data_IF_096931918327
#
_entry.id   IF_096931918327
#
_cell.length_a   1.000
_cell.length_b   1.000
_cell.length_c   1.000
_cell.angle_alpha   90.00
_cell.angle_beta   90.00
_cell.angle_gamma   90.00
#
_symmetry.space_group_name_H-M   'P 1'
#
loop_
_entity.id
_entity.type
_entity.pdbx_description
1 polymer ?
#
# COMPACT_ATOMS: atom_id res chain seq x y z
N UNK A 1 -14.61 17.97 -17.72
CA UNK A 1 -12.85 18.20 -18.22
C UNK A 1 -12.48 18.33 -19.53
N UNK A 2 -11.68 18.60 -19.67
CA UNK A 2 -10.87 18.58 -21.04
C UNK A 2 -9.21 18.55 -20.70
N UNK A 3 -8.48 17.50 -20.85
CA UNK A 3 -7.16 17.82 -20.98
C UNK A 3 -7.10 18.08 -21.75
N UNK A 4 -4.94 18.30 -21.43
CA UNK A 4 -4.55 19.09 -22.58
C UNK A 4 -2.84 18.21 -22.67
N UNK A 5 -2.32 18.10 -23.09
CA UNK A 5 -1.25 17.23 -23.34
C UNK A 5 -0.28 17.93 -22.37
N UNK A 6 -0.13 19.20 -21.32
CA UNK A 6 0.89 19.71 -20.40
C UNK A 6 -0.25 19.00 -18.95
N UNK A 7 -0.99 18.20 -18.93
CA UNK A 7 -1.46 17.58 -17.90
C UNK A 7 -1.52 15.90 -18.00
N UNK A 8 -0.52 15.68 -18.82
CA UNK A 8 -0.09 13.87 -19.19
C UNK A 8 1.33 13.84 -19.64
N UNK A 9 1.54 13.03 -18.77
CA UNK A 9 3.23 12.58 -18.74
C UNK A 9 3.49 11.33 -18.14
N UNK A 10 4.56 10.66 -18.27
CA UNK A 10 5.43 9.20 -17.77
C UNK A 10 6.16 9.93 -16.82
N UNK A 11 5.85 8.88 -15.77
CA UNK A 11 6.39 8.87 -14.30
C UNK A 11 7.59 8.67 -14.09
N UNK A 12 8.53 8.43 -13.24
CA UNK A 12 9.44 7.51 -12.44
C UNK A 12 9.01 6.12 -12.18
N UNK A 13 9.04 5.02 -12.09
CA UNK A 13 8.85 4.33 -11.67
C UNK A 13 9.27 3.93 -10.58
N UNK A 14 10.46 4.23 -9.70
CA UNK A 14 10.95 4.23 -8.86
C UNK A 14 10.24 4.97 -7.64
N UNK A 15 9.80 6.06 -7.74
CA UNK A 15 8.41 6.86 -7.28
C UNK A 15 7.64 5.70 -6.67
N UNK A 16 7.44 4.78 -7.71
CA UNK A 16 6.10 3.70 -7.53
C UNK A 16 6.52 2.92 -5.93
N UNK A 17 7.84 2.50 -6.44
CA UNK A 17 8.42 1.17 -5.80
C UNK A 17 8.86 2.21 -4.66
N UNK A 18 9.00 3.21 -4.59
CA UNK A 18 9.49 3.64 -3.01
C UNK A 18 8.21 4.08 -2.06
N UNK A 19 7.14 4.41 -2.69
CA UNK A 19 5.52 4.36 -2.23
C UNK A 19 5.22 2.79 -1.83
N UNK A 20 5.45 2.22 -2.59
CA UNK A 20 5.41 0.48 -2.00
C UNK A 20 5.80 -0.15 -0.66
N UNK A 21 7.13 0.28 -1.23
CA UNK A 21 8.42 -0.36 -0.11
C UNK A 21 8.34 0.23 0.96
N UNK A 22 7.89 1.83 1.11
CA UNK A 22 7.52 2.57 2.91
C UNK A 22 6.28 1.97 3.27
N UNK A 23 5.18 1.77 2.69
CA UNK A 23 3.95 1.26 2.95
C UNK A 23 3.26 -0.17 2.68
N UNK A 24 4.02 -1.10 2.36
CA UNK A 24 4.01 -2.43 2.24
C UNK A 24 3.76 -3.08 3.58
N UNK A 25 2.64 -4.22 3.55
CA UNK A 25 2.58 -4.75 4.83
C UNK A 25 4.25 -5.69 5.17
N UNK A 26 4.33 -5.76 6.50
CA UNK A 26 5.78 -6.00 6.56
C UNK A 26 5.84 -6.90 8.09
N UNK A 27 6.52 -8.31 7.97
CA UNK A 27 7.16 -8.89 9.09
C UNK A 27 8.49 -7.85 9.97
N UNK A 28 8.12 -7.42 10.96
CA UNK A 28 9.20 -7.10 11.92
C UNK A 28 9.65 -7.89 12.84
N UNK A 29 11.07 -8.11 13.07
CA UNK A 29 11.91 -8.99 13.73
C UNK A 29 12.29 -8.04 15.39
N UNK A 30 11.96 -9.42 16.53
CA UNK A 30 12.78 -8.37 17.29
C UNK A 30 13.20 -9.63 18.24
N UNK A 31 14.05 -9.61 19.02
CA UNK A 31 15.29 -10.32 19.98
C UNK A 31 14.26 -10.44 21.43
N UNK A 32 13.94 -11.24 22.20
CA UNK A 32 13.93 -11.76 23.45
C UNK A 32 15.88 -10.82 24.25
N UNK A 33 15.89 -10.29 25.07
CA UNK A 33 16.69 -9.90 25.80
C UNK A 33 17.30 -11.15 26.74
N UNK A 34 19.11 -11.16 26.97
CA UNK A 34 19.36 -12.33 28.31
C UNK A 34 18.24 -12.22 29.07
N UNK A 35 17.61 -13.26 29.59
CA UNK A 35 16.97 -13.20 31.11
C UNK A 35 17.78 -13.45 32.23
N UNK A 36 19.42 -13.24 31.80
CA UNK A 36 19.81 -13.52 33.28
C UNK A 36 20.79 -11.83 33.13
N UNK A 37 20.71 -11.07 32.19
CA UNK A 37 21.31 -10.11 32.37
C UNK A 37 20.75 -8.89 33.23
N UNK A 38 21.31 -7.97 33.88
CA UNK A 38 20.95 -7.24 35.28
C UNK A 38 21.56 -5.84 34.51
N UNK A 39 20.52 -4.74 34.30
CA UNK A 39 20.98 -3.14 33.71
C UNK A 39 20.71 -2.19 34.93
N UNK A 40 22.00 -1.86 35.58
CA UNK A 40 22.10 -0.73 35.86
C UNK A 40 21.42 0.68 35.40
N UNK A 41 21.00 1.77 35.91
CA UNK A 41 20.20 2.37 35.36
C UNK A 41 20.75 3.97 35.71
N UNK A 42 21.29 4.83 34.98
CA UNK A 42 21.47 6.53 35.44
C UNK A 42 20.55 6.82 34.51
N UNK A 43 19.67 7.86 35.02
CA UNK A 43 18.94 8.51 34.00
C UNK A 43 19.24 10.12 33.59
N UNK A 44 19.07 10.36 32.33
CA UNK A 44 19.17 11.76 31.60
C UNK A 44 17.92 11.81 30.38
N UNK A 45 17.46 12.84 30.55
CA UNK A 45 16.62 13.68 29.58
C UNK A 45 16.61 14.65 29.12
N UNK A 46 16.75 15.22 27.94
CA UNK A 46 17.04 16.38 27.26
C UNK A 46 15.67 16.51 26.79
N UNK A 47 15.21 17.69 26.64
CA UNK A 47 13.91 18.46 25.99
C UNK A 47 14.07 19.65 25.29
N UNK A 48 13.51 19.42 23.97
CA UNK A 48 13.80 21.18 23.40
C UNK A 48 11.77 21.38 23.09
N UNK A 49 12.13 22.57 22.29
CA UNK A 49 10.71 23.05 21.39
C UNK A 49 11.02 23.96 20.32
N UNK A 50 10.13 23.77 19.55
CA UNK A 50 10.23 24.77 17.97
C UNK A 50 9.27 25.76 17.86
N UNK A 51 9.73 26.21 16.55
CA UNK A 51 8.75 27.53 16.15
C UNK A 51 9.64 28.23 15.26
N UNK A 52 8.90 28.55 14.31
CA UNK A 52 8.09 28.89 13.23
C UNK A 52 7.25 29.95 12.19
N UNK A 53 7.13 29.79 11.13
CA UNK A 53 6.41 30.23 10.10
C UNK A 53 7.13 31.68 9.57
N UNK A 54 6.35 31.92 8.69
CA UNK A 54 5.13 32.67 7.49
C UNK A 54 6.11 33.59 6.42
N UNK A 55 5.68 33.88 4.64
CA UNK A 55 4.86 33.36 3.91
C UNK A 55 4.56 34.31 2.94
N UNK A 56 3.52 33.78 2.22
CA UNK A 56 2.56 33.75 0.95
C UNK A 56 2.47 35.38 -0.04
N UNK A 57 1.97 34.83 -1.21
CA UNK A 57 1.95 35.90 -2.15
C UNK A 57 1.39 35.19 -3.98
N UNK A 58 0.82 35.63 -4.71
CA UNK A 58 0.02 35.32 -5.37
C UNK A 58 -0.13 35.51 -7.14
N UNK A 59 -0.55 34.36 -7.50
CA UNK A 59 -2.12 34.23 -9.18
C UNK A 59 -1.24 34.98 -9.83
N UNK A 60 -1.70 34.46 -11.42
CA UNK A 60 -3.11 33.44 -11.94
C UNK A 60 -3.93 34.07 -13.18
N UNK A 61 -4.44 33.78 -14.02
CA UNK A 61 -4.68 32.28 -14.53
C UNK A 61 -5.69 32.21 -15.74
N UNK A 62 -6.38 30.98 -16.62
CA UNK A 62 -7.00 30.58 -17.40
C UNK A 62 -6.61 30.39 -19.60
N UNK A 63 -6.59 29.45 -20.02
CA UNK A 63 -7.72 28.56 -20.40
C UNK A 63 -8.71 29.15 -21.15
N UNK A 64 -9.61 28.41 -22.14
CA UNK A 64 -9.13 26.76 -22.96
C UNK A 64 -10.27 27.26 -24.20
N UNK A 65 -10.48 25.63 -24.43
CA UNK A 65 -11.69 25.52 -25.50
C UNK A 65 -11.31 25.71 -27.29
N UNK A 66 -12.40 24.74 -28.45
CA UNK A 66 -12.43 23.59 -28.22
C UNK A 66 -13.57 22.81 -29.62
N UNK A 67 -13.79 21.67 -29.75
CA UNK A 67 -15.10 20.62 -29.99
C UNK A 67 -15.47 20.01 -29.00
N UNK A 68 -16.80 18.56 -29.29
CA UNK A 68 -17.16 18.36 -30.39
C UNK A 68 -17.13 17.23 -31.33
N UNK A 69 -17.31 16.33 -30.37
CA UNK A 69 -17.10 14.40 -30.71
C UNK A 69 -15.77 14.65 -31.40
N UNK A 70 -14.56 14.39 -30.46
CA UNK A 70 -13.60 15.48 -30.89
C UNK A 70 -12.56 13.64 -30.50
N UNK A 71 -11.57 13.37 -31.11
CA UNK A 71 -10.04 13.65 -30.42
C UNK A 71 -9.78 15.24 -30.09
N UNK A 72 -10.31 15.41 -28.58
CA UNK A 72 -10.27 16.15 -27.98
C UNK A 72 -8.60 16.74 -27.72
N UNK A 73 -7.64 15.74 -27.78
CA UNK A 73 -6.24 15.90 -27.96
C UNK A 73 -5.66 14.65 -28.80
N UNK A 74 -4.84 14.87 -29.42
CA UNK A 74 -3.69 13.28 -29.69
C UNK A 74 -2.73 13.07 -29.57
N UNK A 75 -1.64 13.47 -29.01
CA UNK A 75 -0.11 13.37 -29.20
C UNK A 75 0.79 11.60 -28.19
N UNK A 76 1.76 12.11 -28.67
CA UNK A 76 2.56 11.00 -28.00
C UNK A 76 3.37 10.99 -26.91
N UNK A 77 3.27 10.63 -25.39
CA UNK A 77 3.88 10.84 -24.26
C UNK A 77 5.14 9.84 -24.12
N UNK A 78 6.33 9.38 -24.32
CA UNK A 78 7.42 8.42 -24.11
C UNK A 78 6.78 7.55 -24.99
N UNK A 79 6.46 6.06 -24.53
CA UNK A 79 6.06 5.34 -25.24
C UNK A 79 4.86 4.83 -25.33
N UNK A 80 3.98 5.55 -25.34
CA UNK A 80 2.34 5.71 -25.31
C UNK A 80 1.73 6.70 -26.43
N UNK A 81 1.12 6.54 -27.55
CA UNK A 81 0.05 7.16 -28.31
C UNK A 81 -0.98 7.52 -27.32
N UNK A 82 -0.88 8.84 -26.87
CA UNK A 82 -2.67 9.00 -26.40
C UNK A 82 -3.81 9.65 -27.33
N UNK A 83 -5.01 9.19 -26.86
CA UNK A 83 -6.41 9.71 -27.50
C UNK A 83 -7.14 10.39 -26.45
N UNK A 84 -7.45 11.48 -26.23
CA UNK A 84 -8.90 11.76 -25.45
C UNK A 84 -10.22 11.31 -26.28
N UNK A 85 -11.19 10.70 -26.28
CA UNK A 85 -11.86 11.32 -26.96
C UNK A 85 -13.20 11.59 -25.86
N UNK A 86 -14.32 12.34 -26.78
CA UNK A 86 -15.40 12.70 -26.43
C UNK A 86 -16.29 12.01 -26.99
N UNK A 87 -16.84 11.39 -26.56
CA UNK A 87 -18.56 10.37 -26.82
C UNK A 87 -19.96 10.76 -26.43
N UNK A 88 -20.87 10.82 -27.69
CA UNK A 88 -22.59 11.26 -26.89
C UNK A 88 -23.10 9.55 -27.28
N UNK A 89 -22.44 9.62 -27.89
CA UNK A 89 -22.97 7.95 -27.84
C UNK A 89 -22.48 6.72 -28.10
N UNK A 90 -22.64 5.24 -26.99
CA UNK A 90 -21.99 4.22 -26.84
C UNK A 90 -21.63 3.32 -27.62
N UNK A 91 -22.62 3.33 -29.02
CA UNK A 91 -22.41 1.94 -30.06
C UNK A 91 -21.36 2.93 -31.06
N UNK A 92 -21.24 4.05 -31.12
CA UNK A 92 -20.61 4.88 -32.04
C UNK A 92 -18.93 5.18 -31.51
N UNK A 93 -18.58 5.24 -30.06
CA UNK A 93 -17.62 4.95 -29.32
C UNK A 93 -17.00 3.66 -29.67
N UNK A 94 -17.35 2.26 -29.42
CA UNK A 94 -17.17 1.09 -29.29
C UNK A 94 -16.83 0.51 -30.85
N UNK A 95 -17.64 1.44 -31.65
CA UNK A 95 -17.58 1.35 -33.32
C UNK A 95 -16.42 2.04 -33.90
N UNK A 96 -15.85 3.00 -33.32
CA UNK A 96 -14.47 3.98 -33.88
C UNK A 96 -13.62 2.70 -33.05
N UNK A 97 -13.23 2.37 -32.11
CA UNK A 97 -12.43 1.82 -31.52
C UNK A 97 -11.99 0.37 -31.81
N UNK A 98 -13.29 -0.21 -32.36
CA UNK A 98 -13.23 -1.90 -32.92
C UNK A 98 -12.17 -1.02 -34.76
N UNK A 99 -12.51 0.31 -35.33
CA UNK A 99 -12.12 0.57 -37.07
C UNK A 99 -10.81 1.05 -36.06
N UNK A 100 -10.36 1.43 -35.17
CA UNK A 100 -8.97 1.65 -34.92
C UNK A 100 -7.85 0.70 -34.40
N UNK A 101 -8.41 -0.58 -34.46
CA UNK A 101 -8.33 -1.81 -33.88
C UNK A 101 -7.62 -2.31 -32.42
N UNK A 102 -8.33 -1.59 -31.69
CA UNK A 102 -8.80 -1.99 -30.87
C UNK A 102 -9.91 -3.30 -30.37
N UNK A 103 -8.96 -3.93 -29.48
CA UNK A 103 -9.78 -4.78 -29.10
C UNK A 103 -10.60 -4.42 -27.72
N UNK A 104 -12.25 -4.91 -28.10
CA UNK A 104 -12.87 -4.42 -27.30
C UNK A 104 -13.77 -6.11 -27.19
N UNK A 105 -14.13 -6.16 -25.45
CA UNK A 105 -14.75 -7.27 -24.94
C UNK A 105 -16.54 -6.83 -24.96
N UNK A 106 -16.92 -8.58 -25.20
CA UNK A 106 -18.15 -8.13 -25.33
C UNK A 106 -18.58 -8.07 -24.25
N UNK A 107 -19.93 -7.14 -24.14
CA UNK A 107 -20.61 -6.75 -22.99
C UNK A 107 -19.64 -4.96 -22.34
N UNK A 108 -18.44 -4.33 -23.56
CA UNK A 108 -18.43 -2.96 -23.03
C UNK A 108 -19.20 -1.87 -23.56
N UNK A 109 -20.13 -2.35 -24.32
CA UNK A 109 -20.94 -1.48 -24.85
C UNK A 109 -21.94 -0.51 -23.56
N UNK A 110 -22.43 -1.97 -22.65
CA UNK A 110 -22.98 -2.02 -22.00
C UNK A 110 -22.35 -1.38 -20.63
N UNK A 111 -21.45 -1.45 -20.36
CA UNK A 111 -20.06 -0.69 -19.44
C UNK A 111 -19.67 0.84 -19.57
N UNK A 112 -19.29 1.20 -20.89
CA UNK A 112 -19.55 2.44 -21.07
C UNK A 112 -20.34 3.07 -21.28
N UNK A 113 -22.11 2.97 -21.05
CA UNK A 113 -23.24 3.71 -21.66
C UNK A 113 -23.57 4.56 -19.88
N UNK A 114 -23.00 3.99 -18.71
CA UNK A 114 -23.11 4.95 -17.57
C UNK A 114 -22.42 6.02 -17.60
N UNK A 115 -20.45 5.65 -18.37
CA UNK A 115 -19.61 6.97 -18.26
C UNK A 115 -20.19 8.27 -18.93
N UNK A 116 -20.45 7.78 -20.53
CA UNK A 116 -21.42 8.23 -21.33
C UNK A 116 -22.21 9.45 -20.65
N UNK A 117 -23.18 8.90 -20.04
CA UNK A 117 -24.53 9.59 -19.81
C UNK A 117 -24.28 10.26 -18.01
N UNK A 118 -23.16 10.38 -17.85
CA UNK A 118 -22.21 10.99 -17.12
C UNK A 118 -21.16 12.18 -17.33
N UNK A 119 -21.36 12.37 -18.47
CA UNK A 119 -20.05 12.94 -19.89
C UNK A 119 -19.28 12.95 -19.83
N UNK A 120 -18.58 11.62 -19.55
CA UNK A 120 -17.06 11.66 -18.81
C UNK A 120 -16.22 11.61 -20.11
N UNK A 121 -14.70 11.72 -20.34
CA UNK A 121 -14.11 11.20 -21.02
C UNK A 121 -12.94 9.97 -21.09
N UNK A 122 -13.14 9.44 -22.59
CA UNK A 122 -12.43 8.36 -22.22
C UNK A 122 -10.80 8.30 -22.81
N UNK A 123 -9.99 8.61 -21.97
CA UNK A 123 -8.02 8.50 -22.24
C UNK A 123 -7.88 6.81 -22.68
N UNK A 124 -7.50 6.84 -23.77
CA UNK A 124 -6.91 5.71 -24.28
C UNK A 124 -4.96 5.89 -24.48
N UNK A 125 -4.70 4.69 -24.08
CA UNK A 125 -3.56 5.26 -24.09
C UNK A 125 -2.93 3.57 -25.08
N UNK A 126 -2.06 3.80 -25.96
CA UNK A 126 -1.76 2.64 -26.94
C UNK A 126 -0.24 2.66 -26.48
N UNK A 127 0.37 1.10 -26.43
CA UNK A 127 2.13 1.21 -26.20
C UNK A 127 2.06 1.42 -27.71
N UNK A 128 2.98 2.29 -27.93
CA UNK A 128 4.00 2.39 -29.33
C UNK A 128 5.40 1.59 -29.14
N UNK A 129 5.40 0.92 -30.00
CA UNK A 129 6.82 -0.08 -30.10
C UNK A 129 7.84 0.58 -30.16
N UNK A 130 7.63 1.22 -31.48
CA UNK A 130 8.99 1.98 -31.69
C UNK A 130 9.84 2.74 -30.71
N UNK A 131 8.50 3.85 -30.03
CA UNK A 131 9.40 4.46 -28.99
C UNK A 131 10.19 3.73 -27.85
N UNK A 132 8.61 2.74 -27.19
CA UNK A 132 9.61 1.76 -26.58
C UNK A 132 10.44 1.17 -26.40
N UNK A 133 10.98 0.49 -28.04
CA UNK A 133 12.11 -0.03 -27.82
C UNK A 133 13.24 1.19 -28.10
N UNK A 134 13.07 2.04 -27.88
CA UNK A 134 13.97 3.10 -27.54
C UNK A 134 14.52 3.33 -26.14
N UNK A 135 13.73 3.11 -25.14
CA UNK A 135 13.77 3.21 -24.36
C UNK A 135 15.23 2.67 -23.25
N UNK A 136 15.26 1.21 -23.79
CA UNK A 136 15.82 0.40 -23.54
C UNK A 136 15.25 -0.15 -22.08
N UNK A 137 14.29 -0.22 -21.54
CA UNK A 137 13.69 -0.72 -20.56
C UNK A 137 12.75 -1.59 -21.22
N UNK A 138 13.06 -3.12 -20.13
CA UNK A 138 11.88 -3.77 -20.39
C UNK A 138 10.19 -3.76 -19.52
N UNK A 139 10.51 -2.22 -18.73
CA UNK A 139 9.06 -2.10 -18.22
C UNK A 139 8.66 -0.90 -19.05
N UNK A 140 6.97 -0.77 -19.01
CA UNK A 140 7.08 0.94 -18.92
C UNK A 140 6.35 1.59 -17.93
N UNK A 141 6.58 3.00 -18.59
CA UNK A 141 6.94 4.10 -17.30
C UNK A 141 4.87 4.11 -16.33
N UNK A 142 5.23 4.40 -15.32
CA UNK A 142 3.30 4.59 -14.95
C UNK A 142 3.01 6.07 -16.08
N UNK A 143 1.70 6.23 -16.18
CA UNK A 143 1.35 7.19 -16.63
C UNK A 143 0.66 8.46 -15.33
N UNK A 144 0.79 9.74 -15.70
CA UNK A 144 0.48 10.35 -14.72
C UNK A 144 -0.64 11.01 -15.60
N UNK A 145 -1.50 11.77 -14.71
CA UNK A 145 -2.45 12.64 -15.43
C UNK A 145 -3.37 13.50 -14.26
N UNK A 146 -2.94 15.00 -14.40
CA UNK A 146 -3.78 16.13 -13.02
C UNK A 146 -4.43 16.61 -13.68
N UNK A 147 -5.64 16.63 -12.95
CA UNK A 147 -7.17 17.19 -13.39
C UNK A 147 -8.20 17.27 -12.30
N UNK A 148 -9.40 18.24 -12.27
CA UNK A 148 -10.02 18.73 -11.41
C UNK A 148 -11.13 17.83 -11.90
N UNK A 149 -11.85 17.53 -10.72
CA UNK A 149 -12.99 16.54 -10.64
C UNK A 149 -13.93 16.93 -9.09
N UNK A 150 -15.31 16.80 -9.87
CA UNK A 150 -16.24 16.73 -7.90
C UNK A 150 -16.32 14.94 -8.30
N UNK A 151 -16.19 14.39 -8.75
CA UNK A 151 -16.32 12.93 -8.82
C UNK A 151 -15.28 12.40 -8.17
N UNK A 152 -14.65 11.87 -7.00
CA UNK A 152 -13.90 11.76 -6.50
C UNK A 152 -14.22 9.48 -6.41
N UNK A 153 -13.63 9.31 -7.86
CA UNK A 153 -13.64 8.31 -7.79
C UNK A 153 -12.91 7.79 -9.04
N UNK A 154 -12.62 6.11 -9.07
CA UNK A 154 -12.06 5.54 -9.63
C UNK A 154 -12.61 4.15 -10.68
N UNK A 155 -12.86 4.96 -12.10
CA UNK A 155 -14.02 3.54 -12.81
C UNK A 155 -13.35 2.41 -13.04
N UNK A 156 -14.10 1.28 -12.35
CA UNK A 156 -13.41 0.12 -12.78
C UNK A 156 -13.89 -1.57 -13.41
N UNK A 157 -15.60 -0.56 -13.57
CA UNK A 157 -16.61 -1.64 -14.36
C UNK A 157 -15.87 -2.01 -15.94
N UNK A 158 -15.10 -1.20 -16.76
CA UNK A 158 -14.47 -1.44 -17.93
C UNK A 158 -13.29 -2.65 -17.84
N UNK A 159 -13.15 -2.54 -16.85
CA UNK A 159 -11.53 -3.64 -16.67
C UNK A 159 -12.21 -4.48 -15.94
N UNK A 160 -13.35 -5.34 -14.83
CA UNK A 160 -13.88 -6.29 -15.04
C UNK A 160 -14.40 -7.00 -16.25
N UNK A 161 -14.99 -6.23 -17.82
CA UNK A 161 -15.91 -7.03 -18.83
C UNK A 161 -14.80 -7.68 -18.99
N UNK A 162 -13.17 -7.22 -19.24
CA UNK A 162 -11.85 -7.72 -19.57
C UNK A 162 -11.17 -8.70 -19.10
N UNK A 163 -11.77 -9.03 -17.74
CA UNK A 163 -10.95 -9.97 -17.10
C UNK A 163 -11.68 -11.41 -16.64
N UNK A 164 -10.32 -12.71 -16.83
CA UNK A 164 -10.92 -13.79 -16.78
C UNK A 164 -11.16 -14.00 -15.65
N UNK A 165 -11.40 -13.26 -14.30
CA UNK A 165 -11.74 -13.39 -13.09
C UNK A 165 -11.37 -12.79 -11.57
N UNK A 166 -11.89 -12.43 -10.93
CA UNK A 166 -11.22 -11.85 -10.27
C UNK A 166 -9.94 -10.92 -10.35
N UNK A 167 -9.80 -9.11 -9.69
CA UNK A 167 -8.48 -8.37 -10.36
C UNK A 167 -8.18 -7.91 -9.06
N UNK A 168 -6.91 -7.67 -8.99
CA UNK A 168 -6.43 -7.24 -7.89
C UNK A 168 -6.18 -5.64 -8.13
N UNK A 169 -6.03 -4.87 -7.46
CA UNK A 169 -5.69 -3.51 -7.66
C UNK A 169 -5.41 -2.71 -6.17
N UNK A 170 -4.11 -2.25 -6.36
CA UNK A 170 -3.37 -1.58 -5.00
C UNK A 170 -3.68 0.06 -5.52
N UNK A 171 -4.06 0.57 -4.76
CA UNK A 171 -4.62 2.27 -4.59
C UNK A 171 -3.53 2.95 -3.43
N UNK A 172 -2.92 4.00 -3.52
CA UNK A 172 -2.04 4.51 -3.35
C UNK A 172 -3.25 6.26 -3.13
N UNK A 173 -2.98 6.49 -2.04
CA UNK A 173 -3.98 7.52 -1.65
C UNK A 173 -3.47 8.65 -0.63
N UNK A 174 -2.65 10.24 -1.05
CA UNK A 174 -2.22 11.17 -1.03
C UNK A 174 -3.13 12.20 -0.35
N UNK A 175 -3.26 12.60 0.70
CA UNK A 175 -4.34 13.62 0.75
C UNK A 175 -3.60 14.77 2.22
N UNK A 176 -3.94 15.70 2.01
CA UNK A 176 -3.07 16.85 3.44
C UNK A 176 -4.44 16.75 4.41
N UNK A 177 -5.68 15.87 4.34
CA UNK A 177 -6.80 15.97 5.36
C UNK A 177 -6.56 15.21 6.55
N UNK A 178 -6.07 14.05 5.67
CA UNK A 178 -6.29 12.23 6.20
C UNK A 178 -6.52 11.70 5.49
N UNK A 179 -7.15 10.18 5.94
CA UNK A 179 -7.30 8.70 5.31
C UNK A 179 -8.33 9.07 4.44
N UNK A 180 -8.07 8.11 3.22
CA UNK A 180 -9.25 8.20 2.61
C UNK A 180 -9.77 6.77 2.39
N UNK A 181 -10.99 7.10 2.41
CA UNK A 181 -11.79 5.94 2.63
C UNK A 181 -12.72 5.31 1.63
N UNK A 182 -13.67 4.42 1.08
CA UNK A 182 -14.40 3.82 0.31
C UNK A 182 -15.77 4.72 0.91
N UNK A 183 -16.65 4.92 0.13
CA UNK A 183 -18.05 5.72 0.31
C UNK A 183 -18.99 4.82 0.47
N UNK A 184 -19.48 3.98 -0.63
CA UNK A 184 -20.09 3.15 -1.45
C UNK A 184 -19.72 1.20 -1.00
N UNK A 185 -18.50 0.83 -0.63
CA UNK A 185 -17.81 -0.09 0.24
C UNK A 185 -17.56 0.18 1.47
N UNK A 186 -17.09 -1.12 1.89
CA UNK A 186 -16.53 -0.83 3.50
C UNK A 186 -15.20 -0.95 3.05
N UNK A 187 -14.51 0.02 3.68
CA UNK A 187 -12.81 -0.12 4.12
C UNK A 187 -12.71 -1.12 5.50
N UNK A 188 -11.76 -2.14 5.43
CA UNK A 188 -11.79 -3.02 6.43
C UNK A 188 -10.51 -3.52 6.99
N UNK A 189 -9.70 -2.71 8.30
CA UNK A 189 -7.83 -2.95 8.52
C UNK A 189 -8.00 -4.19 8.18
N UNK A 190 -6.57 -5.03 7.77
CA UNK A 190 -5.78 -5.96 7.70
C UNK A 190 -5.57 -5.95 9.30
N UNK A 191 -5.06 -7.02 9.47
CA UNK A 191 -4.94 -7.87 10.97
C UNK A 191 -3.30 -7.23 11.15
N UNK A 192 -3.03 -6.93 12.80
CA UNK A 192 -1.60 -6.56 13.01
C UNK A 192 -1.51 -6.22 13.98
N UNK A 193 -0.09 -6.11 14.45
CA UNK A 193 0.26 -6.29 15.69
C UNK A 193 0.32 -7.41 16.30
N UNK A 194 0.30 -8.49 15.69
CA UNK A 194 0.49 -9.63 16.42
C UNK A 194 1.70 -10.37 15.78
N UNK A 195 1.67 -11.85 16.58
CA UNK A 195 3.14 -12.34 16.64
C UNK A 195 2.74 -13.63 15.79
N UNK A 196 4.04 -13.55 14.97
CA UNK A 196 4.08 -15.11 14.09
C UNK A 196 5.65 -15.83 14.69
N UNK A 197 5.24 -17.46 13.97
CA UNK A 197 6.18 -17.64 13.75
C UNK A 197 7.46 -17.53 13.32
N UNK A 198 8.91 -17.78 13.31
CA UNK A 198 10.32 -17.99 13.14
C UNK A 198 10.27 -18.06 11.56
N UNK A 199 9.47 -18.81 11.32
CA UNK A 199 9.24 -19.91 9.84
C UNK A 199 8.96 -18.93 8.65
N UNK A 200 7.97 -17.69 9.62
CA UNK A 200 7.63 -17.11 8.49
C UNK A 200 8.26 -15.95 7.26
N UNK A 201 9.65 -15.78 7.79
CA UNK A 201 10.97 -15.11 7.25
C UNK A 201 10.84 -15.39 5.98
N UNK A 202 10.88 -16.56 5.60
CA UNK A 202 11.10 -17.28 4.64
C UNK A 202 9.65 -17.57 3.40
N UNK A 203 8.09 -17.48 4.30
CA UNK A 203 7.30 -17.87 3.66
C UNK A 203 5.89 -16.40 3.83
N UNK A 204 6.96 -15.34 3.79
CA UNK A 204 5.56 -13.98 4.31
C UNK A 204 4.87 -13.59 3.03
N UNK A 205 5.62 -14.06 1.91
CA UNK A 205 4.22 -13.63 0.84
C UNK A 205 2.99 -15.15 0.57
N UNK A 206 3.19 -16.20 1.13
CA UNK A 206 2.33 -17.31 1.09
C UNK A 206 1.86 -16.98 2.47
N UNK A 207 1.85 -16.59 3.25
CA UNK A 207 1.34 -16.07 4.25
C UNK A 207 0.42 -15.10 4.25
N UNK A 208 1.17 -14.18 3.81
CA UNK A 208 0.31 -12.73 3.28
C UNK A 208 -0.71 -12.91 2.51
N UNK A 209 -0.57 -13.67 1.46
CA UNK A 209 -1.51 -14.21 0.20
C UNK A 209 -3.14 -15.07 0.74
N UNK A 210 -2.72 -16.06 1.45
CA UNK A 210 -3.69 -16.24 2.48
C UNK A 210 -4.33 -16.23 3.57
N UNK A 211 -3.56 -15.13 4.36
CA UNK A 211 -4.50 -14.25 4.83
C UNK A 211 -5.62 -12.98 4.36
N UNK A 212 -4.92 -12.43 3.12
CA UNK A 212 -5.26 -11.96 2.66
C UNK A 212 -7.01 -12.50 2.20
N UNK A 213 -6.83 -13.63 1.19
CA UNK A 213 -8.10 -14.43 1.05
C UNK A 213 -8.69 -14.98 1.76
N UNK A 214 -8.51 -15.08 2.96
CA UNK A 214 -8.78 -15.78 4.24
C UNK A 214 -10.19 -14.57 5.22
N UNK A 215 -9.78 -13.28 5.04
CA UNK A 215 -10.53 -12.16 5.12
C UNK A 215 -11.24 -11.55 4.30
N UNK A 216 -10.83 -11.55 3.09
CA UNK A 216 -11.58 -11.42 1.91
C UNK A 216 -12.64 -12.47 2.02
N UNK A 217 -12.80 -13.67 2.03
CA UNK A 217 -13.81 -14.82 2.09
C UNK A 217 -14.67 -14.11 3.07
N UNK A 218 -14.16 -13.70 4.43
CA UNK A 218 -15.16 -14.23 5.37
C UNK A 218 -15.66 -12.45 5.11
N UNK A 219 -14.96 -11.36 5.04
CA UNK A 219 -15.85 -9.81 4.73
C UNK A 219 -16.33 -10.19 3.92
N UNK A 220 -17.12 -11.42 3.22
CA UNK A 220 -18.21 -11.19 2.35
C UNK A 220 -17.70 -10.78 0.34
N UNK A 221 -15.79 -10.49 0.13
CA UNK A 221 -15.75 -10.95 -0.97
C UNK A 221 -16.25 -9.21 -1.70
N UNK A 222 -16.70 -7.98 -0.89
CA UNK A 222 -16.84 -6.69 -1.26
C UNK A 222 -16.38 -5.75 -0.69
N UNK A 223 -15.18 -5.70 0.00
CA UNK A 223 -14.09 -4.94 0.76
C UNK A 223 -13.33 -4.18 0.16
N UNK A 224 -12.63 -3.27 0.45
CA UNK A 224 -11.50 -2.89 0.64
C UNK A 224 -10.84 -3.21 1.78
N UNK A 225 -9.37 -3.76 1.77
CA UNK A 225 -8.54 -4.18 3.11
C UNK A 225 -7.21 -2.92 2.69
N UNK A 226 -7.57 -2.47 4.05
CA UNK A 226 -6.44 -1.19 4.24
C UNK A 226 -5.02 -1.51 4.81
N UNK A 227 -3.70 -1.11 3.89
CA UNK A 227 -2.50 -2.26 4.61
C UNK A 227 -1.59 -0.93 4.72
N UNK A 228 -1.61 0.29 4.81
CA UNK A 228 -1.46 1.18 5.57
C UNK A 228 -2.10 2.73 5.73
N UNK A 229 -2.00 3.43 6.55
CA UNK A 229 -2.36 4.88 6.54
C UNK A 229 -1.54 5.83 8.05
N UNK A 230 -1.09 6.11 7.42
CA UNK A 230 -0.27 7.23 8.45
C UNK A 230 0.36 8.60 7.44
N UNK A 231 0.67 9.47 8.72
CA UNK A 231 1.33 10.51 7.68
C UNK A 231 2.88 10.63 7.67
N UNK A 232 3.29 10.76 6.02
CA UNK A 232 4.63 10.36 5.59
C UNK A 232 5.85 11.69 6.37
N UNK A 233 5.10 12.49 7.01
CA UNK A 233 6.31 13.56 8.01
C UNK A 233 7.28 12.36 8.69
N UNK A 234 6.36 11.67 9.39
CA UNK A 234 7.89 10.34 10.05
C UNK A 234 7.15 8.91 10.18
N UNK A 235 7.87 8.00 10.81
CA UNK A 235 7.48 6.20 11.25
C UNK A 235 8.14 5.97 11.89
N UNK A 236 7.62 5.10 13.11
CA UNK A 236 8.17 4.39 13.80
C UNK A 236 7.76 3.21 13.87
N UNK A 237 8.56 2.09 14.02
CA UNK A 237 9.88 1.74 13.34
C UNK A 237 9.76 2.51 11.68
N UNK A 238 10.45 2.77 11.28
CA UNK A 238 10.12 2.75 9.84
C UNK A 238 10.45 1.34 9.10
N UNK A 239 10.24 1.66 7.53
CA UNK A 239 10.05 0.46 6.71
C UNK A 239 11.39 0.49 6.23
N UNK A 240 10.87 1.72 4.72
CA UNK A 240 11.54 2.81 4.26
C UNK A 240 12.27 3.90 5.13
N UNK A 241 13.21 4.51 3.66
CA UNK A 241 13.11 6.16 4.71
C UNK A 241 11.95 7.12 3.99
N UNK A 242 11.40 7.90 4.62
CA UNK A 242 10.70 8.78 4.04
C UNK A 242 10.20 8.95 3.21
N UNK A 243 9.64 9.24 2.10
CA UNK A 243 9.75 9.68 0.70
C UNK A 243 10.29 11.31 0.97
N UNK A 244 11.24 11.88 -0.27
CA UNK A 244 11.88 13.04 -0.21
C UNK A 244 10.67 14.12 -0.53
N UNK A 245 10.66 15.42 -0.26
CA UNK A 245 9.42 16.55 -0.83
C UNK A 245 9.32 16.58 -2.38
N UNK A 246 11.08 16.04 -2.80
CA UNK A 246 10.68 15.98 -4.19
C UNK A 246 10.26 14.88 -4.83
N UNK A 247 10.63 13.57 -4.26
CA UNK A 247 9.99 12.34 -4.51
C UNK A 247 8.41 12.22 -4.40
N UNK A 248 7.44 13.19 -3.55
CA UNK A 248 6.44 13.58 -3.07
C UNK A 248 5.93 14.38 -4.04
N UNK A 249 6.44 15.42 -4.87
CA UNK A 249 5.95 16.15 -5.38
C UNK A 249 6.12 15.52 -6.90
N UNK A 250 6.93 14.46 -7.33
CA UNK A 250 6.89 13.48 -8.37
C UNK A 250 5.71 12.85 -8.34
N UNK A 251 5.38 12.31 -6.95
CA UNK A 251 4.44 11.38 -6.82
C UNK A 251 2.97 11.73 -6.82
N UNK A 252 2.95 13.22 -7.17
CA UNK A 252 1.67 14.48 -7.40
C UNK A 252 1.13 15.17 -6.51
N UNK A 253 2.08 15.27 -5.25
CA UNK A 253 1.50 16.06 -3.92
C UNK A 253 2.02 17.01 -4.35
N UNK A 254 0.91 17.88 -5.23
CA UNK A 254 1.45 19.06 -5.86
C UNK A 254 0.85 20.30 -5.06
N UNK A 255 0.65 20.13 -3.89
CA UNK A 255 0.20 21.34 -2.71
C UNK A 255 1.30 21.18 -1.93
N UNK A 256 2.35 20.60 -1.54
CA UNK A 256 3.43 21.24 -1.10
C UNK A 256 4.40 22.01 -1.58
N UNK A 257 4.24 23.53 -1.10
CA UNK A 257 5.22 24.83 -1.98
C UNK A 257 5.98 24.22 -1.77
N UNK A 258 7.23 25.04 -2.05
CA UNK A 258 8.80 24.81 -2.81
C UNK A 258 9.87 24.71 -0.76
N UNK A 259 9.20 25.99 -0.09
CA UNK A 259 9.23 26.45 1.10
C UNK A 259 10.18 25.00 1.91
N UNK A 260 11.43 24.91 2.32
CA UNK A 260 11.44 23.45 2.59
C UNK A 260 11.60 23.70 4.49
N UNK A 261 11.47 24.45 4.98
CA UNK A 261 10.97 24.36 6.29
C UNK A 261 9.88 23.94 7.27
N UNK A 262 9.26 23.55 6.73
CA UNK A 262 7.70 22.45 6.73
C UNK A 262 8.00 21.12 6.85
N UNK A 263 7.55 20.14 7.55
CA UNK A 263 7.41 18.74 7.25
C UNK A 263 6.04 18.29 6.47
N UNK A 264 6.62 17.51 5.35
CA UNK A 264 5.48 17.39 4.23
C UNK A 264 3.56 16.92 4.93
N UNK A 265 3.41 17.87 5.17
CA UNK A 265 1.92 17.56 5.23
C UNK A 265 0.69 16.54 4.17
N UNK A 266 1.32 14.99 4.43
CA UNK A 266 0.96 14.06 3.43
C UNK A 266 0.48 12.86 4.39
N UNK A 267 -0.92 12.60 4.05
CA UNK A 267 -1.27 11.33 4.94
C UNK A 267 -1.24 10.47 3.50
N UNK A 268 -1.01 9.55 3.64
CA UNK A 268 -0.75 8.07 3.11
C UNK A 268 -1.54 7.09 3.22
N UNK A 269 -2.69 6.84 2.64
CA UNK A 269 -2.92 6.16 2.68
C UNK A 269 -3.30 4.67 1.64
N UNK A 270 -2.86 3.25 1.86
CA UNK A 270 -2.84 2.37 0.88
C UNK A 270 -3.76 1.36 1.03
N UNK A 271 -4.63 1.07 -0.12
CA UNK A 271 -6.10 0.24 0.04
C UNK A 271 -5.75 -1.02 -0.91
N UNK A 272 -5.68 -2.15 -0.67
CA UNK A 272 -5.46 -3.48 -1.51
C UNK A 272 -7.60 -3.56 -1.86
N UNK A 273 -7.46 -3.80 -3.21
CA UNK A 273 -9.08 -4.22 -3.65
C UNK A 273 -9.02 -5.46 -4.58
N UNK A 274 -9.59 -6.29 -4.17
CA UNK A 274 -9.56 -7.50 -4.90
C UNK A 274 -11.46 -7.72 -5.06
N UNK A 275 -11.93 -6.99 -6.56
CA UNK A 275 -12.66 -6.75 -7.03
C UNK A 275 -13.32 -7.95 -8.05
N UNK A 276 -14.50 -8.11 -8.10
CA UNK A 276 -15.46 -9.33 -9.19
C UNK A 276 -16.86 -8.81 -9.51
N UNK A 277 -17.23 -9.10 -10.98
CA UNK A 277 -18.54 -8.37 -11.13
C UNK A 277 -19.63 -8.62 -10.61
N UNK A 278 -19.77 -9.38 -9.66
CA UNK A 278 -21.09 -9.87 -8.78
C UNK A 278 -21.09 -9.55 -7.55
N UNK A 279 -19.51 -8.81 -7.38
CA UNK A 279 -19.63 -8.21 -5.73
C UNK A 279 -19.60 -6.55 -6.03
N UNK A 280 -18.63 -6.23 -6.82
CA UNK A 280 -18.08 -4.67 -7.33
C UNK A 280 -18.93 -4.18 -8.82
N UNK A 281 -20.49 -3.83 -8.13
CA UNK A 281 -21.57 -3.33 -9.14
C UNK A 281 -21.31 -1.87 -9.37
N UNK A 282 -20.59 -1.04 -8.44
CA UNK A 282 -20.47 0.25 -9.18
C UNK A 282 -19.04 0.45 -8.66
N UNK A 283 -18.21 1.29 -9.16
CA UNK A 283 -17.39 2.15 -9.34
C UNK A 283 -16.66 2.33 -7.69
N UNK A 284 -15.16 2.15 -7.41
CA UNK A 284 -15.01 2.88 -5.73
C UNK A 284 -14.95 4.08 -6.12
N UNK A 285 -15.91 4.56 -5.48
CA UNK A 285 -16.05 6.19 -4.89
C UNK A 285 -15.44 6.34 -3.74
N UNK A 286 -14.50 7.64 -3.36
CA UNK A 286 -13.58 7.61 -2.28
C UNK A 286 -14.49 8.65 -1.42
N UNK A 287 -14.13 8.93 -0.75
CA UNK A 287 -14.26 10.09 0.25
C UNK A 287 -12.77 10.56 1.30
N UNK A 288 -11.97 11.64 1.42
CA UNK A 288 -11.49 12.05 2.25
C UNK A 288 -11.63 12.29 3.81
N UNK A 289 -11.09 12.13 4.91
CA UNK A 289 -11.41 12.51 5.93
C UNK A 289 -10.92 12.88 7.07
N UNK A 290 -11.36 13.46 8.14
CA UNK A 290 -10.36 13.91 9.00
C UNK A 290 -9.48 12.79 9.87
N UNK A 291 -9.54 11.42 9.95
CA UNK A 291 -8.73 10.68 10.24
C UNK A 291 -7.81 10.90 9.96
N UNK A 292 -6.78 10.81 11.00
CA UNK A 292 -5.33 10.52 11.17
C UNK A 292 -4.42 9.44 12.39
N UNK A 293 -5.44 8.77 12.36
CA UNK A 293 -4.99 7.43 13.49
C UNK A 293 -4.01 6.94 12.32
N UNK A 294 -3.10 6.11 13.37
CA UNK A 294 -1.75 5.47 12.38
C UNK A 294 -1.87 4.05 11.95
N UNK A 295 -2.46 3.22 11.08
CA UNK A 295 -2.06 2.29 10.84
C UNK A 295 -1.28 1.49 9.82
N UNK A 296 -0.82 0.12 10.36
CA UNK A 296 0.37 -0.67 9.22
C UNK A 296 -0.09 -1.77 9.35
N UNK A 297 0.05 -2.94 8.01
CA UNK A 297 -0.40 -3.97 8.54
C UNK A 297 1.34 -4.73 9.31
N UNK A 298 1.41 -4.98 10.20
CA UNK A 298 2.88 -5.44 10.90
C UNK A 298 2.68 -6.38 11.89
N UNK A 299 3.36 -7.59 11.60
CA UNK A 299 3.39 -8.43 11.72
C UNK A 299 4.84 -9.04 12.72
N UNK A 300 4.72 -9.51 13.65
CA UNK A 300 5.90 -9.50 14.72
C UNK A 300 6.54 -10.83 14.59
N UNK A 301 8.31 -11.14 14.44
CA UNK A 301 8.86 -12.23 14.67
C UNK A 301 9.22 -11.55 15.84
N UNK A 302 8.97 -12.45 16.57
CA UNK A 302 9.81 -12.09 18.53
C UNK A 302 10.62 -13.33 18.49
N UNK A 303 11.63 -13.44 18.42
CA UNK A 303 13.14 -14.12 18.33
C UNK A 303 13.31 -14.34 19.47
N UNK A 304 13.82 -15.69 20.03
CA UNK A 304 14.12 -16.20 21.68
C UNK A 304 15.75 -15.83 21.47
N UNK A 305 15.97 -15.52 22.94
CA UNK A 305 17.77 -15.38 23.23
C UNK A 305 18.13 -16.51 23.07
N UNK A 306 19.29 -17.21 21.92
CA UNK A 306 19.66 -18.28 21.58
C UNK A 306 21.13 -18.56 22.33
N UNK A 307 21.50 -17.67 23.68
CA UNK A 307 22.37 -17.80 24.27
C UNK A 307 22.65 -18.91 25.46
N UNK A 308 23.41 -19.14 26.38
CA UNK A 308 23.22 -19.95 27.13
C UNK A 308 22.61 -19.35 28.67
N UNK A 309 21.93 -20.02 28.94
CA UNK A 309 20.48 -19.81 30.47
C UNK A 309 21.30 -20.26 31.07
N UNK A 310 21.92 -19.70 32.52
CA UNK A 310 22.54 -19.39 33.42
C UNK A 310 22.28 -19.37 35.17
N UNK A 311 21.25 -18.64 34.72
CA UNK A 311 20.53 -18.01 35.81
C UNK A 311 18.57 -18.87 36.35
N UNK A 312 18.36 -18.89 37.13
CA UNK A 312 17.11 -19.56 37.57
C UNK A 312 15.72 -19.31 36.75
N UNK A 313 15.45 -17.63 36.60
CA UNK A 313 14.46 -17.06 36.52
C UNK A 313 14.68 -17.44 34.65
N UNK A 314 15.79 -18.09 34.12
CA UNK A 314 15.72 -18.52 32.72
C UNK A 314 15.14 -20.08 32.27
N UNK A 315 14.68 -20.73 33.48
CA UNK A 315 13.72 -21.87 33.27
C UNK A 315 12.46 -21.29 33.09
N UNK A 316 12.02 -20.39 33.73
CA UNK A 316 10.35 -20.10 33.49
C UNK A 316 10.67 -19.01 32.06
N UNK A 317 11.82 -18.46 32.01
CA UNK A 317 11.82 -18.27 30.36
C UNK A 317 11.69 -19.20 28.83
N UNK A 318 12.46 -20.44 29.05
CA UNK A 318 12.44 -21.35 28.03
C UNK A 318 10.73 -21.51 28.14
N UNK A 319 9.86 -21.67 29.18
CA UNK A 319 8.50 -22.52 28.92
C UNK A 319 7.83 -21.38 28.39
N UNK A 320 7.80 -19.65 28.87
CA UNK A 320 7.26 -18.75 28.03
C UNK A 320 7.40 -18.69 26.72
N UNK A 321 8.93 -18.88 26.18
CA UNK A 321 8.65 -18.88 24.82
C UNK A 321 8.60 -19.95 24.28
N UNK A 322 7.76 -21.28 24.66
CA UNK A 322 7.40 -22.39 24.17
C UNK A 322 5.59 -22.30 24.25
N UNK A 323 5.27 -21.44 25.44
CA UNK A 323 3.96 -20.86 25.44
C UNK A 323 3.77 -19.73 24.19
N UNK A 324 4.76 -19.19 23.82
CA UNK A 324 4.47 -18.24 22.49
C UNK A 324 4.33 -18.62 21.38
N UNK A 325 5.58 -19.57 21.20
CA UNK A 325 5.41 -20.05 20.03
C UNK A 325 3.88 -21.04 19.71
N UNK A 326 3.59 -21.73 20.89
CA UNK A 326 1.94 -22.31 20.70
C UNK A 326 0.95 -21.14 20.23
N UNK A 327 0.90 -19.81 21.07
CA UNK A 327 0.29 -18.80 20.57
C UNK A 327 0.84 -18.33 19.41
N UNK A 328 1.87 -18.19 18.77
CA UNK A 328 2.37 -17.79 17.60
C UNK A 328 1.52 -18.68 16.20
N UNK A 329 1.39 -20.20 16.65
CA UNK A 329 1.17 -20.90 15.47
C UNK A 329 -0.31 -21.10 15.39
N UNK A 330 -1.14 -20.50 16.74
CA UNK A 330 -2.73 -20.66 17.10
C UNK A 330 -2.87 -18.95 16.65
N UNK A 331 -2.21 -17.82 16.44
CA UNK A 331 -2.49 -17.07 16.07
C UNK A 331 -2.41 -16.53 14.18
N UNK A 332 -1.22 -17.40 13.39
CA UNK A 332 -0.92 -18.18 12.31
C UNK A 332 -2.08 -18.80 11.41
N UNK A 333 -2.69 -19.56 12.49
CA UNK A 333 -3.96 -20.61 12.28
C UNK A 333 -5.25 -19.43 11.51
N UNK A 334 -5.50 -18.68 12.46
CA UNK A 334 -6.70 -17.78 12.78
C UNK A 334 -6.42 -16.86 11.85
N UNK A 335 -5.15 -16.31 11.05
CA UNK A 335 -5.07 -15.12 10.55
C UNK A 335 -5.22 -16.03 8.75
N UNK A 336 -4.70 -16.88 8.53
CA UNK A 336 -4.66 -17.69 6.93
C UNK A 336 -5.70 -18.92 6.86
N UNK A 337 -6.50 -18.69 8.05
CA UNK A 337 -7.23 -20.67 8.19
C UNK A 337 -6.77 -21.85 7.67
N UNK A 338 -5.29 -22.03 7.90
CA UNK A 338 -4.43 -22.85 7.57
C UNK A 338 -5.01 -23.62 8.76
N UNK A 339 -4.45 -25.26 8.94
CA UNK A 339 -4.65 -26.48 9.91
C UNK A 339 -3.21 -25.59 10.92
N UNK A 340 -3.76 -25.68 12.18
CA UNK A 340 -3.01 -25.37 13.17
C UNK A 340 -1.80 -26.50 13.73
N UNK A 341 -1.82 -27.94 13.13
CA UNK A 341 -1.04 -28.91 13.18
C UNK A 341 0.30 -28.71 12.02
N UNK A 342 -0.33 -28.41 10.71
CA UNK A 342 0.60 -28.68 9.86
C UNK A 342 1.66 -27.01 9.66
N UNK A 343 1.22 -25.82 10.59
CA UNK A 343 2.16 -24.72 11.46
C UNK A 343 2.61 -25.29 12.34
N UNK A 344 2.35 -25.74 13.16
CA UNK A 344 3.28 -26.70 14.46
C UNK A 344 4.36 -27.45 13.94
N UNK A 345 4.55 -28.19 13.45
CA UNK A 345 5.38 -28.78 12.78
C UNK A 345 6.01 -28.21 12.11
N UNK A 346 6.21 -27.12 11.25
CA UNK A 346 7.39 -26.06 11.02
C UNK A 346 8.04 -24.88 11.88
N UNK A 347 7.38 -25.38 13.73
CA UNK A 347 8.11 -24.66 14.25
C UNK A 347 9.24 -25.21 15.28
N UNK A 348 10.36 -24.85 14.52
CA UNK A 348 11.42 -25.56 15.51
C UNK A 348 11.30 -25.31 17.01
N UNK A 349 11.68 -26.21 17.97
CA UNK A 349 11.09 -26.38 19.53
C UNK A 349 11.92 -26.37 20.44
N UNK A 350 11.33 -24.78 20.76
CA UNK A 350 12.58 -23.72 22.24
C UNK A 350 13.04 -25.18 23.30
N UNK A 351 14.49 -25.31 22.53
CA UNK A 351 15.68 -26.16 23.68
C UNK A 351 16.68 -25.91 23.96
N UNK A 352 16.81 -24.21 24.54
CA UNK A 352 18.28 -24.30 24.96
C UNK A 352 18.98 -24.72 25.82
N UNK A 353 19.81 -24.72 26.23
CA UNK A 353 21.35 -25.17 27.41
C UNK A 353 20.98 -24.78 28.34
N UNK A 354 20.48 -25.31 29.04
CA UNK A 354 20.36 -24.37 31.06
C UNK A 354 21.32 -25.36 32.04
N UNK A 355 22.65 -24.32 31.61
CA UNK A 355 23.16 -24.61 32.96
C UNK A 355 23.74 -23.32 33.90
N UNK A 356 22.92 -23.97 35.04
CA UNK A 356 22.66 -23.01 36.34
C UNK A 356 23.79 -23.39 37.16
N UNK A 357 25.14 -22.32 37.44
CA UNK A 357 26.17 -22.47 38.20
C UNK A 357 25.59 -22.32 39.90
N UNK A 358 26.30 -23.53 40.67
CA UNK A 358 25.95 -23.82 41.69
C UNK A 358 26.25 -22.59 42.58
N UNK A 359 25.34 -22.34 43.70
CA UNK A 359 25.96 -20.86 44.54
C UNK A 359 27.42 -20.75 44.86
N UNK A 360 28.04 -21.63 45.66
CA UNK A 360 29.55 -21.57 45.52
C UNK A 360 30.58 -21.27 44.13
N UNK A 361 30.08 -21.64 43.10
CA UNK A 361 30.64 -21.30 41.98
C UNK A 361 30.27 -20.01 41.47
N UNK A 362 29.05 -19.06 41.80
CA UNK A 362 29.08 -17.59 42.09
C UNK A 362 29.86 -16.78 42.85
N UNK A 363 30.01 -17.24 44.06
CA UNK A 363 30.79 -17.02 45.36
C UNK A 363 32.30 -17.18 44.98
N UNK A 364 33.05 -18.23 44.22
CA UNK A 364 34.48 -17.88 44.31
C UNK A 364 35.02 -17.83 42.98
N UNK A 365 33.92 -17.41 42.46
CA UNK A 365 34.20 -16.83 41.02
C UNK A 365 35.83 -16.14 40.50
N UNK A 366 36.55 -16.40 40.10
CA UNK A 366 38.10 -16.47 40.32
C UNK A 366 38.21 -15.51 39.17
N UNK A 367 39.17 -14.26 39.47
CA UNK A 367 39.27 -13.38 38.35
C UNK A 367 39.96 -13.23 37.16
#
# INVERSE_FOLDING_TARGET
YVFSEEQIQVGDPLIFDKIDAYSAPRLVEYFDSDPCYVRDYEKRIPTMSVGGINGAGPAGAARAKSLGVTIEDKFTVGEYDILILGAEESDGLETWLIENGYKIPEGAREALAPYIKMGMKFFVAKVNLDEFNKSGTNQLRPIMMAFESNDFMLPIQLGMVNANGPQDLIVYLLSPEGRVELANYRTVEMPSDVNVPEFVENEFGDVYTAMFEHIYEREGKNVALLEYAWDMAWCDPCAANPLTKEELLQAGVFWLDSSFDNAPNVYLTRMHVRYTPEKFKEDLIFKSTQNRENFQGRYVMQRPFKGEITCDIGKDYVQRVRDRQEREARTLANLTGWKYSDIWEKIEPFNPSVEIPNWWQRVFRKP
#
